data_IF_313558187506
#
_entry.id   IF_313558187506
#
_cell.length_a   1.000
_cell.length_b   1.000
_cell.length_c   1.000
_cell.angle_alpha   90.00
_cell.angle_beta   90.00
_cell.angle_gamma   90.00
#
_symmetry.space_group_name_H-M   'P 1'
#
loop_
_entity.id
_entity.type
_entity.pdbx_description
1 polymer ?
#
# COMPACT_ATOMS: atom_id res chain seq x y z
N UNK A 1 -3.19 -12.91 -21.27
CA UNK A 1 -3.77 -14.13 -20.57
C UNK A 1 -3.25 -14.60 -19.31
N UNK A 2 -1.91 -15.34 -19.08
CA UNK A 2 -1.23 -15.70 -18.31
C UNK A 2 -0.97 -14.27 -16.82
N UNK A 3 -0.85 -12.94 -17.15
CA UNK A 3 -0.61 -12.30 -16.17
C UNK A 3 -2.04 -11.64 -15.60
N UNK A 4 -3.91 -12.03 -16.28
CA UNK A 4 -5.08 -12.17 -15.77
C UNK A 4 -4.85 -12.95 -14.66
N UNK A 5 -4.31 -14.54 -15.51
CA UNK A 5 -4.46 -15.68 -13.97
C UNK A 5 -3.22 -15.74 -13.11
N UNK A 6 -2.34 -14.81 -13.10
CA UNK A 6 -1.71 -14.54 -12.26
C UNK A 6 -1.89 -13.46 -10.98
N UNK A 7 -2.77 -12.46 -11.75
CA UNK A 7 -3.49 -11.55 -10.44
C UNK A 7 -4.73 -12.13 -10.11
N UNK A 8 -5.14 -13.28 -10.78
CA UNK A 8 -6.40 -14.21 -9.85
C UNK A 8 -5.86 -14.58 -8.65
N UNK A 9 -4.57 -15.33 -8.75
CA UNK A 9 -4.15 -16.44 -8.06
C UNK A 9 -3.77 -15.65 -6.84
N UNK A 10 -2.67 -14.72 -7.34
CA UNK A 10 -2.24 -13.49 -6.25
C UNK A 10 -3.28 -12.98 -5.30
N UNK A 11 -4.16 -12.19 -6.24
CA UNK A 11 -5.32 -11.72 -5.40
C UNK A 11 -5.79 -12.94 -4.05
N UNK A 12 -6.17 -14.01 -4.55
CA UNK A 12 -6.70 -15.24 -3.71
C UNK A 12 -5.89 -15.54 -2.65
N UNK A 13 -3.96 -15.37 -2.53
CA UNK A 13 -3.51 -15.54 -1.84
C UNK A 13 -3.23 -14.39 -0.61
N UNK A 14 -3.53 -13.23 -1.69
CA UNK A 14 -3.21 -11.80 -0.79
C UNK A 14 -4.49 -11.68 0.36
N UNK A 15 -5.81 -11.98 -0.44
CA UNK A 15 -6.76 -12.65 0.62
C UNK A 15 -6.57 -13.22 2.08
N UNK A 16 -5.90 -14.61 1.14
CA UNK A 16 -5.87 -15.65 2.61
C UNK A 16 -4.99 -14.65 3.62
N UNK A 17 -4.02 -14.44 3.51
CA UNK A 17 -2.92 -13.68 4.05
C UNK A 17 -3.58 -12.66 5.18
N UNK A 18 -4.07 -11.87 4.19
CA UNK A 18 -5.46 -10.58 5.04
C UNK A 18 -6.28 -11.42 5.77
N UNK A 19 -6.64 -13.04 5.99
CA UNK A 19 -7.78 -13.41 6.73
C UNK A 19 -7.08 -14.01 7.78
N UNK A 20 -5.52 -14.81 7.44
CA UNK A 20 -4.75 -15.41 8.55
C UNK A 20 -4.56 -14.31 9.63
N UNK A 21 -3.91 -13.34 9.05
CA UNK A 21 -2.79 -12.08 9.74
C UNK A 21 -3.45 -10.64 9.86
N UNK A 22 -5.07 -10.67 9.35
CA UNK A 22 -5.23 -9.46 9.01
C UNK A 22 -5.24 -9.13 10.09
N UNK A 23 -6.10 -9.52 11.21
CA UNK A 23 -6.72 -8.82 12.39
C UNK A 23 -5.60 -8.59 13.56
N UNK A 24 -4.47 -8.95 13.48
CA UNK A 24 -3.41 -8.31 14.14
C UNK A 24 -2.68 -7.57 13.85
N UNK A 25 -3.17 -7.46 12.35
CA UNK A 25 -2.10 -5.69 11.53
C UNK A 25 -3.62 -4.57 11.91
N UNK A 26 -4.64 -4.98 12.04
CA UNK A 26 -6.14 -4.08 12.69
C UNK A 26 -5.47 -3.73 13.48
N UNK A 27 -5.60 -4.40 14.69
CA UNK A 27 -4.80 -3.84 15.88
C UNK A 27 -3.65 -3.25 15.75
N UNK A 28 -2.30 -3.57 15.00
CA UNK A 28 -1.32 -2.64 14.94
C UNK A 28 -1.68 -1.18 14.67
N UNK A 29 -2.42 -1.60 13.71
CA UNK A 29 -2.21 0.07 12.93
C UNK A 29 -3.53 0.65 13.73
N UNK A 30 -4.22 0.31 15.00
CA UNK A 30 -5.71 0.84 15.51
C UNK A 30 -5.13 1.71 16.60
N UNK A 31 -3.56 1.46 16.96
CA UNK A 31 -2.87 1.95 18.13
C UNK A 31 -1.96 2.85 17.18
N UNK A 32 -2.29 3.68 16.36
CA UNK A 32 -1.20 4.83 15.35
C UNK A 32 -2.20 5.76 14.86
N UNK A 33 -1.92 6.91 14.79
CA UNK A 33 -2.38 7.97 14.11
C UNK A 33 -2.91 7.57 12.50
N UNK A 34 -3.95 8.72 12.08
CA UNK A 34 -4.62 8.16 10.83
C UNK A 34 -3.59 8.87 9.42
N UNK A 35 -2.50 9.67 9.93
CA UNK A 35 -1.55 10.21 9.16
C UNK A 35 -0.70 8.71 8.97
N UNK A 36 0.01 8.35 10.12
CA UNK A 36 0.93 7.49 10.48
C UNK A 36 0.49 5.89 9.66
N UNK A 37 -1.16 5.80 9.93
CA UNK A 37 -1.66 4.56 8.86
C UNK A 37 -2.03 5.05 7.54
N UNK A 38 -1.99 5.99 7.07
CA UNK A 38 -2.11 6.57 5.43
C UNK A 38 -0.99 6.35 5.24
N UNK A 39 0.28 7.32 5.48
CA UNK A 39 1.91 6.84 5.36
C UNK A 39 2.01 5.56 5.23
N UNK A 40 1.66 4.44 6.07
CA UNK A 40 2.13 3.28 6.16
C UNK A 40 1.88 2.42 5.03
N UNK A 41 -0.13 2.42 4.94
CA UNK A 41 -1.07 1.55 3.90
C UNK A 41 -0.17 2.52 1.82
N UNK A 42 -0.09 3.95 2.04
CA UNK A 42 -0.04 4.34 1.18
C UNK A 42 1.36 3.83 0.74
N UNK A 43 2.39 3.62 1.55
CA UNK A 43 3.34 3.44 0.76
C UNK A 43 3.50 1.80 0.75
N UNK A 44 3.01 0.68 1.30
CA UNK A 44 2.64 -0.04 0.86
C UNK A 44 2.34 -0.68 -0.59
N UNK A 45 1.50 0.13 -0.70
CA UNK A 45 0.17 0.13 -1.73
C UNK A 45 1.82 0.94 -2.70
N UNK A 46 2.50 1.74 -3.13
CA UNK A 46 3.37 2.41 -4.04
C UNK A 46 4.56 1.18 -4.14
N UNK A 47 4.72 0.53 -2.72
CA UNK A 47 5.60 -0.47 -2.96
C UNK A 47 5.09 -1.83 -3.64
N UNK A 48 3.63 -2.35 -3.89
CA UNK A 48 3.42 -3.15 -4.47
C UNK A 48 3.42 -2.82 -5.58
N UNK A 49 2.53 -1.56 -6.56
CA UNK A 49 2.68 -1.63 -7.80
C UNK A 49 3.67 -1.75 -8.87
N UNK A 50 5.02 -1.40 -8.02
CA UNK A 50 6.27 -1.52 -9.37
C UNK A 50 6.43 -3.64 -9.20
N UNK A 51 5.87 -4.22 -8.15
CA UNK A 51 6.07 -5.31 -8.03
C UNK A 51 5.57 -6.39 -9.29
N UNK A 52 6.17 -7.36 -10.30
CA UNK A 52 5.95 -7.83 -11.57
C UNK A 52 4.88 -9.28 -10.68
N UNK A 53 3.51 -9.29 -11.37
CA UNK A 53 2.55 -10.42 -11.07
C UNK A 53 3.37 -11.68 -10.91
N UNK A 54 3.20 -12.41 -9.82
CA UNK A 54 1.45 -12.09 -8.90
C UNK A 54 2.04 -11.53 -7.75
N UNK A 55 2.75 -11.26 -7.52
CA UNK A 55 3.53 -10.63 -6.26
C UNK A 55 2.59 -9.36 -5.78
N UNK A 56 2.71 -8.09 -7.03
CA UNK A 56 2.20 -6.91 -7.33
C UNK A 56 0.26 -7.46 -6.98
N UNK A 57 -0.25 -8.09 -7.49
CA UNK A 57 -1.78 -8.45 -6.46
C UNK A 57 -1.67 -9.00 -5.14
N UNK A 58 -1.01 -9.98 -4.54
CA UNK A 58 -0.93 -10.64 -3.11
C UNK A 58 -0.47 -9.44 -2.81
N UNK A 59 0.05 -8.15 -2.41
CA UNK A 59 0.70 -6.89 -1.76
C UNK A 59 -0.62 -6.23 -2.04
N UNK A 60 -0.86 -5.90 -2.93
CA UNK A 60 -2.38 -5.08 -3.17
C UNK A 60 -3.45 -5.44 -2.35
N UNK A 61 -3.88 -6.93 -3.26
CA UNK A 61 -5.05 -6.90 -2.75
C UNK A 61 -5.05 -7.15 -0.77
N UNK A 62 -3.70 -7.95 -0.26
CA UNK A 62 -3.77 -7.79 1.21
C UNK A 62 -3.70 -6.41 1.81
N UNK A 63 -3.69 -5.42 1.13
CA UNK A 63 -3.43 -4.30 1.86
C UNK A 63 -5.22 -3.84 1.48
N UNK A 64 -5.71 -3.70 -0.04
CA UNK A 64 -7.06 -3.06 0.68
C UNK A 64 -7.70 -4.11 1.16
N UNK A 65 -8.00 -5.61 1.66
CA UNK A 65 -8.63 -6.14 2.28
C UNK A 65 -9.15 -5.18 4.09
N UNK A 66 -7.64 -4.61 3.99
CA UNK A 66 -7.88 -3.86 5.47
C UNK A 66 -8.78 -2.84 5.40
N UNK A 67 -10.48 -3.59 5.57
CA UNK A 67 -10.76 -2.31 5.23
C UNK A 67 -11.58 -1.34 6.38
N UNK A 68 -11.04 -2.05 7.63
CA UNK A 68 -11.21 -0.96 8.98
C UNK A 68 -10.11 0.20 8.76
N UNK A 69 -8.61 -0.57 8.50
CA UNK A 69 -8.07 1.36 8.23
C UNK A 69 -8.21 2.05 6.98
N UNK A 70 -8.44 1.82 5.99
CA UNK A 70 -8.80 2.39 4.79
C UNK A 70 -10.26 3.53 4.97
N UNK A 71 -11.22 2.73 6.00
CA UNK A 71 -12.56 3.40 6.54
C UNK A 71 -11.91 4.85 6.92
N UNK A 72 -11.16 4.34 8.19
CA UNK A 72 -10.89 5.12 9.03
C UNK A 72 -9.73 6.52 8.72
N UNK A 73 -8.75 6.42 7.75
CA UNK A 73 -8.06 6.98 6.42
C UNK A 73 -9.44 8.14 5.87
N UNK A 74 -10.19 7.28 4.96
CA UNK A 74 -11.06 8.24 4.24
C UNK A 74 -11.90 8.91 5.16
N UNK A 75 -12.39 8.51 6.10
CA UNK A 75 -13.29 8.99 6.87
C UNK A 75 -13.04 10.62 7.52
N UNK A 76 -11.74 10.16 8.36
CA UNK A 76 -10.92 10.94 9.02
C UNK A 76 -9.70 12.31 8.58
N UNK A 77 -9.10 11.37 7.32
CA UNK A 77 -8.16 12.37 6.21
C UNK A 77 -9.06 12.75 5.06
N UNK A 78 -10.09 12.44 4.45
CA UNK A 78 -10.70 13.11 3.27
C UNK A 78 -12.10 13.52 3.84
N UNK A 79 -12.98 12.78 4.27
CA UNK A 79 -14.08 13.37 4.08
C UNK A 79 -14.69 14.27 5.53
N UNK A 80 -14.60 13.88 6.26
CA UNK A 80 -14.21 14.67 7.67
C UNK A 80 -14.03 16.09 7.28
N UNK A 81 -12.40 16.38 6.83
CA UNK A 81 -11.78 17.60 6.12
C UNK A 81 -12.66 18.47 5.48
N UNK A 82 -12.97 17.72 4.52
CA UNK A 82 -13.72 17.94 3.23
C UNK A 82 -15.11 18.35 3.55
N UNK A 83 -15.81 18.10 4.34
CA UNK A 83 -17.32 18.70 4.84
C UNK A 83 -16.94 19.64 6.04
N UNK A 84 -15.83 19.56 6.55
CA UNK A 84 -15.78 20.56 7.23
C UNK A 84 -15.04 22.19 6.89
N UNK A 85 -14.55 21.74 5.84
CA UNK A 85 -13.88 22.89 4.61
C UNK A 85 -12.82 22.78 5.47
N UNK A 86 -12.12 22.08 6.17
CA UNK A 86 -10.17 22.42 6.38
C UNK A 86 -9.94 21.93 5.34
N UNK A 87 -9.30 22.77 4.04
CA UNK A 87 -8.61 22.37 3.30
C UNK A 87 -7.20 22.28 3.68
N UNK A 88 -6.36 22.66 4.66
CA UNK A 88 -5.06 22.32 5.05
C UNK A 88 -4.78 21.26 5.11
N UNK A 89 -5.57 20.53 6.53
CA UNK A 89 -5.52 18.88 6.89
C UNK A 89 -6.51 18.25 5.39
N UNK A 90 -7.01 18.28 4.27
CA UNK A 90 -7.34 17.71 3.83
C UNK A 90 -5.83 17.63 2.57
N UNK A 91 -5.06 18.77 1.85
CA UNK A 91 -4.19 19.07 1.46
C UNK A 91 -2.96 18.29 1.98
N UNK A 92 -2.84 18.17 3.50
CA UNK A 92 -1.82 17.64 4.18
C UNK A 92 -1.61 15.93 4.04
N UNK A 93 -3.42 15.60 4.14
CA UNK A 93 -3.89 13.83 3.64
C UNK A 93 -3.09 13.52 2.44
N UNK A 94 -3.17 14.42 1.83
CA UNK A 94 -3.62 14.05 0.22
C UNK A 94 -1.87 14.17 -0.51
N UNK A 95 -1.37 14.97 -0.38
CA UNK A 95 0.15 15.14 0.38
C UNK A 95 1.01 14.12 0.72
N UNK A 96 0.81 13.49 2.10
CA UNK A 96 1.64 12.46 2.80
C UNK A 96 0.95 11.06 2.19
N UNK A 97 -0.45 10.90 1.49
CA UNK A 97 -0.47 9.93 0.35
C UNK A 97 0.70 9.86 -1.09
N UNK A 98 0.62 10.57 -1.41
CA UNK A 98 1.42 10.69 -2.68
C UNK A 98 2.79 10.50 -2.51
N UNK A 99 3.28 11.45 -1.57
CA UNK A 99 4.84 10.85 -0.75
C UNK A 99 4.93 9.62 -0.82
N UNK A 100 4.15 9.16 0.57
CA UNK A 100 4.55 7.98 0.61
C UNK A 100 4.56 6.76 -0.48
N UNK A 101 3.19 6.79 -1.47
CA UNK A 101 3.07 6.02 -2.52
C UNK A 101 4.90 6.10 -3.07
N UNK A 102 4.85 7.36 -3.52
CA UNK A 102 6.02 7.67 -4.45
C UNK A 102 7.27 6.85 -3.80
N UNK A 103 7.68 7.12 -2.63
CA UNK A 103 8.73 6.53 -1.69
C UNK A 103 8.28 4.98 -2.07
N UNK A 104 7.60 4.39 -1.21
CA UNK A 104 7.23 2.84 -2.15
C UNK A 104 7.62 1.95 -3.17
N UNK A 105 7.14 3.16 -3.73
CA UNK A 105 7.37 2.58 -5.64
C UNK A 105 9.17 2.77 -5.40
N UNK A 106 9.96 4.03 -5.34
CA UNK A 106 11.34 3.76 -5.24
C UNK A 106 11.79 3.01 -4.88
N UNK A 107 11.03 2.69 -2.88
CA UNK A 107 12.57 1.99 -2.68
C UNK A 107 12.61 0.66 -3.60
N UNK A 108 11.39 -0.17 -3.76
CA UNK A 108 11.73 -1.28 -4.76
C UNK A 108 12.32 -0.97 -5.84
N UNK A 109 11.92 0.28 -6.66
CA UNK A 109 12.55 0.22 -7.91
C UNK A 109 13.93 0.94 -8.18
N UNK A 110 14.43 0.85 -6.70
CA UNK A 110 16.24 1.37 -6.72
C UNK A 110 16.21 -0.30 -6.23
N UNK A 111 16.30 -0.82 -5.39
CA UNK A 111 16.46 -2.07 -4.59
C UNK A 111 16.85 -3.19 -6.21
N UNK A 112 15.83 -3.10 -7.28
CA UNK A 112 15.43 -4.16 -8.20
C UNK A 112 16.48 -3.27 -9.24
N UNK A 113 16.75 -2.41 -10.16
CA UNK A 113 17.86 -1.52 -10.34
C UNK A 113 18.93 -2.48 -10.02
N UNK A 114 19.81 -2.31 -8.65
CA UNK A 114 20.66 -2.15 -8.34
C UNK A 114 21.14 -3.63 -8.26
N UNK A 115 20.00 -4.47 -7.87
CA UNK A 115 20.22 -5.99 -8.29
C UNK A 115 20.46 -6.08 -9.82
N UNK A 116 19.49 -5.55 -10.93
CA UNK A 116 19.98 -5.60 -12.49
C UNK A 116 21.54 -5.18 -12.88
N UNK A 117 22.06 -4.12 -11.96
CA UNK A 117 23.58 -3.87 -12.24
C UNK A 117 24.43 -4.62 -11.95
N UNK A 118 24.27 -5.71 -10.38
CA UNK A 118 25.29 -6.24 -10.16
C UNK A 118 25.12 -7.32 -10.76
N UNK A 119 23.88 -8.31 -11.16
CA UNK A 119 23.75 -9.27 -12.33
C UNK A 119 25.10 -9.08 -13.77
N UNK A 120 24.48 -8.20 -13.98
CA UNK A 120 25.51 -7.93 -15.34
C UNK A 120 26.74 -7.87 -15.02
N UNK A 121 27.20 -7.02 -13.85
CA UNK A 121 29.03 -6.84 -13.36
C UNK A 121 29.34 -8.48 -13.21
N UNK A 122 28.57 -8.98 -12.45
CA UNK A 122 29.03 -10.36 -11.92
C UNK A 122 29.05 -11.55 -13.06
N UNK A 123 27.99 -11.70 -14.73
CA UNK A 123 27.99 -12.62 -15.30
C UNK A 123 29.51 -11.87 -16.55
#
# INVERSE_FOLDING_TARGET
MTAFLYSILGGGMGWMISNVYGARWDVFLSKRDVFMMNFIISFIMGFGFYLPEPFQSIVIVAAFSRVYAIGLIWNEGFLNPYQKKQFFELSLSALTTLLAGVMGYYTIASSMYLNLIIHQIIQ
#
